data_IF_279172732422
#
_entry.id   IF_279172732422
#
_cell.length_a   1.000
_cell.length_b   1.000
_cell.length_c   1.000
_cell.angle_alpha   90.00
_cell.angle_beta   90.00
_cell.angle_gamma   90.00
#
_symmetry.space_group_name_H-M   'P 1'
#
loop_
_entity.id
_entity.type
_entity.pdbx_description
1 polymer ?
#
# COMPACT_ATOMS: atom_id res chain seq x y z
N UNK A 1 21.31 -5.24 11.04
CA UNK A 1 21.08 -4.28 9.70
C UNK A 1 19.77 -4.38 9.80
N UNK A 2 18.78 -3.16 9.08
CA UNK A 2 17.57 -3.15 9.16
C UNK A 2 17.85 -3.23 7.74
N UNK A 3 16.78 -4.20 7.20
CA UNK A 3 15.86 -4.13 5.62
C UNK A 3 15.45 -2.65 5.53
N UNK A 4 15.95 -1.87 4.38
CA UNK A 4 14.55 -0.73 4.15
C UNK A 4 12.92 -1.11 3.71
N UNK A 5 12.71 -2.45 3.05
CA UNK A 5 12.21 -3.11 2.36
C UNK A 5 11.52 -4.23 3.10
N UNK A 6 10.54 -4.56 3.81
CA UNK A 6 10.26 -6.09 4.68
C UNK A 6 8.86 -5.79 3.59
N UNK A 7 8.48 -7.00 3.95
CA UNK A 7 7.35 -7.97 3.24
C UNK A 7 6.42 -8.59 3.50
N UNK A 8 4.98 -8.59 3.95
CA UNK A 8 4.39 -9.38 4.48
C UNK A 8 2.73 -9.88 3.51
N UNK A 9 2.62 -11.19 3.46
CA UNK A 9 2.02 -11.52 2.47
C UNK A 9 0.87 -12.29 3.45
N UNK A 10 -0.27 -11.95 2.88
CA UNK A 10 -1.58 -12.24 3.62
C UNK A 10 -2.17 -13.44 3.34
N UNK A 11 -3.00 -13.96 3.89
CA UNK A 11 -3.05 -15.64 3.97
C UNK A 11 -4.55 -15.56 3.17
N UNK A 12 -4.36 -14.96 1.89
CA UNK A 12 -5.69 -14.91 0.71
C UNK A 12 -5.15 -15.78 -0.20
N UNK A 13 -4.63 -16.58 -0.30
CA UNK A 13 -4.26 -16.88 -1.25
C UNK A 13 -4.76 -18.00 -2.42
N UNK A 14 -5.09 -17.79 -3.85
CA UNK A 14 -6.25 -18.19 -4.07
C UNK A 14 -5.37 -18.33 -5.91
N UNK A 15 -6.21 -18.43 -7.27
CA UNK A 15 -6.49 -18.36 -8.59
C UNK A 15 -5.99 -16.94 -8.97
N UNK A 16 -6.43 -16.24 -8.41
CA UNK A 16 -5.45 -14.46 -8.47
C UNK A 16 -4.94 -13.60 -7.98
N UNK A 17 -4.72 -14.26 -6.56
CA UNK A 17 -3.91 -13.72 -5.47
C UNK A 17 -2.17 -14.42 -5.28
N UNK A 18 -2.05 -15.77 -6.05
CA UNK A 18 -1.46 -16.74 -6.19
C UNK A 18 -1.02 -17.58 -4.79
N UNK A 19 0.35 -16.71 -3.71
CA UNK A 19 0.52 -17.64 -2.62
C UNK A 19 0.32 -16.33 -1.20
N UNK A 20 -0.85 -15.37 -1.65
CA UNK A 20 -1.68 -14.21 -1.07
C UNK A 20 -1.01 -12.83 -1.34
N UNK A 21 -1.75 -11.58 -1.23
CA UNK A 21 -1.44 -10.35 -1.51
C UNK A 21 -0.22 -10.13 -0.75
N UNK A 22 0.92 -8.67 -1.00
CA UNK A 22 2.07 -8.86 -0.99
C UNK A 22 1.66 -7.57 0.11
N UNK A 23 1.89 -7.16 0.96
CA UNK A 23 2.05 -5.82 1.54
C UNK A 23 3.65 -5.47 2.24
N UNK A 24 3.88 -4.20 1.67
CA UNK A 24 5.48 -3.83 1.81
C UNK A 24 5.40 -2.85 3.08
N UNK A 25 6.20 -2.52 3.93
CA UNK A 25 6.45 -1.71 4.85
C UNK A 25 8.00 -0.85 4.22
N UNK A 26 7.86 0.11 3.95
CA UNK A 26 9.26 0.83 3.64
C UNK A 26 9.97 2.18 4.78
N UNK A 27 10.98 1.64 5.04
CA UNK A 27 11.46 2.04 5.95
C UNK A 27 11.59 1.86 7.26
N UNK A 28 12.49 2.29 8.28
CA UNK A 28 12.53 1.75 9.31
C UNK A 28 12.45 2.82 10.64
N UNK A 29 12.60 3.82 10.98
CA UNK A 29 11.97 5.22 11.65
C UNK A 29 10.58 5.68 10.68
N UNK A 30 10.62 6.45 9.73
CA UNK A 30 9.58 6.52 8.77
C UNK A 30 9.18 6.03 7.63
N UNK A 31 7.83 4.96 8.19
CA UNK A 31 7.36 4.17 7.91
C UNK A 31 6.41 4.37 6.84
N UNK A 32 6.47 4.06 5.46
CA UNK A 32 5.36 3.83 4.63
C UNK A 32 4.66 2.46 4.29
N UNK A 33 3.51 2.03 4.37
CA UNK A 33 3.03 0.92 4.21
C UNK A 33 2.16 1.06 3.07
N UNK A 34 2.79 0.22 1.92
CA UNK A 34 2.15 -0.26 1.09
C UNK A 34 0.98 -1.50 -0.06
N UNK A 35 -0.06 -1.04 0.23
CA UNK A 35 -1.15 -1.91 -0.01
C UNK A 35 -1.52 -3.06 1.30
N UNK A 36 -2.09 -2.45 2.34
CA UNK A 36 -2.10 -3.00 3.72
C UNK A 36 -3.41 -4.51 3.13
N UNK A 37 -4.33 -4.34 2.25
CA UNK A 37 -4.74 -6.42 1.27
C UNK A 37 -6.12 -6.53 2.48
N UNK A 38 -6.22 -7.23 2.54
CA UNK A 38 -7.59 -7.77 3.05
C UNK A 38 -7.98 -7.23 4.43
N UNK A 39 -9.21 -6.51 4.48
CA UNK A 39 -9.17 -6.54 6.31
C UNK A 39 -9.51 -7.83 6.90
N UNK A 40 -8.32 -8.35 7.00
CA UNK A 40 -8.30 -9.71 7.66
C UNK A 40 -7.27 -9.17 9.47
N UNK A 41 -7.59 -9.65 10.29
CA UNK A 41 -7.38 -9.13 12.04
C UNK A 41 -5.99 -9.59 12.01
N UNK A 42 -5.49 -11.34 11.62
CA UNK A 42 -4.51 -11.93 12.09
C UNK A 42 -3.29 -10.84 10.66
N UNK A 43 -3.53 -10.86 9.94
CA UNK A 43 -3.04 -9.58 8.69
C UNK A 43 -2.75 -8.10 9.27
N UNK A 44 -3.52 -7.80 9.57
CA UNK A 44 -3.51 -6.40 10.33
C UNK A 44 -2.67 -6.26 11.21
N UNK A 45 -3.07 -8.01 12.57
CA UNK A 45 -1.79 -7.43 13.56
C UNK A 45 -0.43 -8.01 12.96
N UNK A 46 -0.08 -8.63 12.11
CA UNK A 46 1.12 -8.79 11.66
C UNK A 46 2.05 -7.27 11.54
N UNK A 47 1.01 -6.20 10.14
CA UNK A 47 1.72 -5.39 9.89
C UNK A 47 1.55 -4.53 10.86
N UNK A 48 1.35 -4.31 12.20
CA UNK A 48 1.14 -3.63 13.22
C UNK A 48 2.16 -3.45 14.43
N UNK A 49 2.59 -5.29 14.13
CA UNK A 49 3.73 -5.69 14.96
C UNK A 49 5.09 -5.32 14.27
N UNK A 50 5.09 -5.08 12.62
CA UNK A 50 6.41 -4.63 12.21
C UNK A 50 6.37 -3.60 11.85
N UNK A 51 5.23 -2.80 12.42
CA UNK A 51 5.33 -0.85 12.09
C UNK A 51 6.07 -0.97 13.06
N UNK A 52 5.51 -1.15 14.50
CA UNK A 52 6.58 -0.75 16.14
C UNK A 52 5.77 0.87 15.94
N UNK A 53 4.83 1.01 15.83
CA UNK A 53 4.17 2.74 15.75
C UNK A 53 4.91 3.14 15.37
N UNK A 54 5.86 2.89 13.77
CA UNK A 54 6.93 3.94 13.11
C UNK A 54 5.86 4.02 11.58
N UNK A 55 4.57 3.31 11.76
CA UNK A 55 4.03 3.49 10.35
C UNK A 55 3.40 4.92 10.14
N UNK A 56 4.06 5.98 8.70
CA UNK A 56 3.25 7.07 9.36
C UNK A 56 2.47 7.90 8.07
N UNK A 57 1.92 6.45 7.40
CA UNK A 57 1.55 6.88 6.01
C UNK A 57 0.74 5.63 5.67
N UNK A 58 -0.17 5.56 4.19
CA UNK A 58 -0.44 4.07 3.89
C UNK A 58 -0.18 4.66 2.26
N UNK A 59 0.17 3.98 1.48
CA UNK A 59 0.16 3.98 0.11
C UNK A 59 -0.44 3.17 -0.78
N UNK A 60 -1.47 3.12 -1.49
CA UNK A 60 -2.04 1.84 -2.00
C UNK A 60 -2.09 2.07 -3.65
N UNK A 61 -1.62 1.41 -4.21
CA UNK A 61 -1.05 0.94 -5.66
C UNK A 61 -2.84 0.76 -6.51
N UNK A 62 -4.23 0.17 -6.42
CA UNK A 62 -5.48 0.42 -6.46
C UNK A 62 -5.72 -0.06 -5.54
N UNK A 63 -7.46 -0.10 -6.21
CA UNK A 63 -8.53 -0.32 -4.87
C UNK A 63 -8.90 -1.64 -5.45
N UNK A 64 -8.49 -2.42 -5.80
CA UNK A 64 -9.21 -4.03 -5.80
C UNK A 64 -9.21 -4.47 -3.98
N UNK A 65 -10.25 -5.32 -4.13
CA UNK A 65 -10.70 -5.92 -2.77
C UNK A 65 -9.38 -6.73 -1.95
N UNK A 66 -8.21 -7.26 -2.66
CA UNK A 66 -7.42 -7.89 -1.70
C UNK A 66 -6.05 -6.89 -1.71
N UNK A 67 -6.01 -5.56 -1.62
CA UNK A 67 -5.19 -4.72 -1.66
C UNK A 67 -5.54 -3.53 -0.74
N UNK A 68 -6.37 -2.93 -0.67
CA UNK A 68 -7.09 -1.39 0.03
C UNK A 68 -7.68 -1.89 1.36
N UNK A 69 -8.52 -3.03 1.53
CA UNK A 69 -9.44 -3.22 2.39
C UNK A 69 -8.69 -2.26 4.00
N UNK A 70 -8.07 -3.01 4.06
CA UNK A 70 -7.04 -3.00 5.89
C UNK A 70 -6.55 -1.64 5.83
N UNK A 71 -6.59 -0.86 4.65
CA UNK A 71 -6.43 0.87 4.59
C UNK A 71 -7.24 1.52 5.67
N UNK A 72 -8.35 1.69 5.92
CA UNK A 72 -9.57 2.28 6.69
C UNK A 72 -9.27 2.06 7.96
N UNK A 73 -9.46 0.77 8.58
CA UNK A 73 -8.77 0.16 10.05
C UNK A 73 -7.64 0.71 10.55
N UNK A 74 -6.86 1.01 9.46
CA UNK A 74 -5.41 0.85 10.22
C UNK A 74 -4.91 2.83 9.95
N UNK A 75 -5.46 2.63 9.40
CA UNK A 75 -5.63 4.60 9.42
C UNK A 75 -6.39 5.25 10.85
N UNK A 76 -7.03 4.40 10.69
CA UNK A 76 -7.90 5.12 12.06
C UNK A 76 -7.08 4.62 13.46
N UNK A 77 -6.64 3.60 13.56
CA UNK A 77 -5.96 3.09 14.91
C UNK A 77 -5.00 3.95 14.85
N UNK A 78 -4.25 4.07 13.74
CA UNK A 78 -2.87 4.76 13.90
C UNK A 78 -3.13 6.34 13.71
N UNK A 79 -3.57 6.61 12.97
CA UNK A 79 -4.42 8.15 12.72
C UNK A 79 -3.13 8.98 12.17
N UNK A 80 -3.12 8.16 11.23
CA UNK A 80 -2.52 8.34 9.46
C UNK A 80 -3.10 8.61 8.63
N UNK A 81 -2.88 9.20 7.89
CA UNK A 81 -3.19 9.43 6.30
C UNK A 81 -2.96 8.48 5.48
N UNK A 82 -3.70 8.62 4.38
CA UNK A 82 -4.04 7.34 3.29
C UNK A 82 -3.87 8.60 2.23
N UNK A 83 -3.40 7.35 0.89
CA UNK A 83 -2.98 8.22 -0.13
C UNK A 83 -2.75 7.20 -1.90
N UNK A 84 -3.32 7.29 -2.50
CA UNK A 84 -3.91 6.76 -3.68
C UNK A 84 -4.20 7.50 -4.88
N UNK A 85 -5.30 6.84 -5.60
CA UNK A 85 -6.31 7.41 -6.56
C UNK A 85 -7.35 6.39 -6.06
N UNK A 86 -8.69 6.80 -6.54
CA UNK A 86 -10.11 6.29 -6.61
C UNK A 86 -10.46 6.00 -8.42
N UNK A 87 -10.89 4.96 -8.37
CA UNK A 87 -11.45 4.74 -9.69
C UNK A 87 -12.50 5.08 -10.42
N UNK A 88 -12.89 5.48 -11.21
CA UNK A 88 -14.15 6.03 -11.78
C UNK A 88 -15.10 5.25 -12.22
N UNK A 89 -14.50 4.20 -12.31
CA UNK A 89 -15.83 3.15 -12.41
C UNK A 89 -16.51 2.70 -10.94
N UNK A 90 -17.61 2.34 -10.82
CA UNK A 90 -18.08 1.12 -9.73
C UNK A 90 -18.03 -0.27 -10.44
N UNK A 91 -17.18 -0.98 -9.24
CA UNK A 91 -17.30 -2.51 -9.56
C UNK A 91 -17.32 -3.25 -8.64
N UNK A 92 -17.34 -4.65 -8.04
CA UNK A 92 -17.64 -4.86 -7.54
C UNK A 92 -16.62 -5.35 -6.70
N UNK A 93 -15.14 -5.79 -7.59
CA UNK A 93 -14.11 -5.68 -7.39
C UNK A 93 -13.53 -4.74 -6.37
N UNK A 94 -13.81 -3.63 -6.42
CA UNK A 94 -13.47 -2.06 -5.93
C UNK A 94 -13.70 -2.33 -4.64
N UNK A 95 -12.49 -1.65 -3.45
CA UNK A 95 -12.78 -1.23 -2.33
C UNK A 95 -13.75 0.06 -1.98
N UNK A 96 -14.83 0.15 -1.75
CA UNK A 96 -15.36 1.30 -1.57
C UNK A 96 -15.12 2.22 0.16
N UNK A 97 -14.29 1.27 0.63
CA UNK A 97 -13.75 2.37 2.30
C UNK A 97 -12.82 2.70 2.11
N UNK A 98 -12.44 2.43 0.48
CA UNK A 98 -10.75 3.33 0.24
C UNK A 98 -11.04 4.48 0.13
N UNK A 99 -11.24 5.76 0.88
CA UNK A 99 -10.90 7.46 0.97
C UNK A 99 -9.93 8.49 1.27
N UNK A 100 -8.62 7.92 0.40
CA UNK A 100 -7.02 8.76 0.20
C UNK A 100 -7.71 10.60 0.52
N UNK A 101 -6.80 10.82 1.76
CA UNK A 101 -7.08 12.32 1.69
C UNK A 101 -6.16 12.65 0.85
N UNK A 102 -5.75 12.17 0.48
CA UNK A 102 -4.53 12.94 -0.81
C UNK A 102 -4.80 11.75 -1.99
N UNK A 103 -4.80 12.98 -3.24
CA UNK A 103 -4.93 11.56 -4.85
C UNK A 103 -3.53 11.83 -5.13
N UNK A 104 -3.13 10.97 -5.40
CA UNK A 104 -1.80 10.76 -6.22
C UNK A 104 -1.97 10.61 -7.63
N UNK A 105 -0.89 11.49 -8.04
CA UNK A 105 -1.00 11.61 -9.61
C UNK A 105 0.60 11.22 -9.48
N UNK A 106 0.73 11.26 -11.17
CA UNK A 106 2.37 10.64 -12.31
C UNK A 106 3.14 11.95 -11.62
N UNK A 107 4.04 11.10 -11.26
CA UNK A 107 5.42 12.17 -10.84
C UNK A 107 5.21 12.51 -9.49
N UNK A 108 4.27 12.29 -8.47
CA UNK A 108 4.50 12.93 -7.25
C UNK A 108 5.57 12.06 -6.50
N UNK A 109 5.97 12.74 -5.53
CA UNK A 109 7.05 11.61 -4.82
C UNK A 109 6.67 12.27 -3.05
N UNK A 110 6.74 10.84 -2.38
CA UNK A 110 7.12 11.36 -0.89
C UNK A 110 8.30 10.82 -0.48
N UNK A 111 8.99 11.73 0.08
CA UNK A 111 10.40 12.00 0.47
C UNK A 111 10.21 12.02 2.31
N UNK A 112 11.31 10.89 2.57
CA UNK A 112 11.62 11.02 4.02
C UNK A 112 13.33 11.14 4.22
N UNK A 113 13.42 11.52 5.66
CA UNK A 113 15.49 11.08 5.75
C UNK A 113 15.43 9.51 5.42
N UNK A 114 15.21 8.15 4.99
CA UNK A 114 15.72 7.34 4.86
C UNK A 114 15.37 7.16 2.97
N UNK A 115 14.25 7.52 2.56
CA UNK A 115 14.09 7.06 1.30
C UNK A 115 13.32 8.32 0.46
N UNK A 116 13.10 8.09 -0.85
CA UNK A 116 12.00 8.88 -1.90
C UNK A 116 11.10 7.67 -2.84
N UNK A 117 10.26 8.07 -2.30
CA UNK A 117 8.97 7.21 -3.33
C UNK A 117 8.83 7.70 -4.56
N UNK A 118 9.26 7.51 -5.67
CA UNK A 118 8.34 8.36 -6.59
C UNK A 118 6.85 7.42 -7.49
N UNK A 119 5.74 8.41 -7.49
CA UNK A 119 4.62 7.71 -7.89
C UNK A 119 4.38 7.91 -9.51
N UNK A 120 4.03 6.74 -10.41
CA UNK A 120 4.46 6.36 -11.73
C UNK A 120 2.93 5.72 -11.81
N UNK A 121 1.95 6.54 -12.72
CA UNK A 121 0.76 5.89 -12.88
C UNK A 121 0.58 4.92 -14.45
N UNK A 122 0.36 3.76 -13.82
CA UNK A 122 0.35 2.98 -14.68
C UNK A 122 -0.98 1.80 -14.91
N UNK A 123 -1.86 2.58 -15.60
CA UNK A 123 -3.22 2.20 -15.91
C UNK A 123 -3.11 0.68 -17.12
N UNK A 124 -3.89 -0.07 -16.38
CA UNK A 124 -4.33 -1.51 -17.76
C UNK A 124 -4.43 -2.24 -16.31
N UNK A 125 -4.18 -2.96 -15.44
CA UNK A 125 -4.76 -4.12 -14.60
C UNK A 125 -6.13 -3.25 -13.96
N UNK A 126 -6.18 -2.18 -13.38
CA UNK A 126 -7.22 -0.99 -13.30
C UNK A 126 -6.59 -0.13 -13.30
N UNK A 127 -7.84 1.38 -13.64
CA UNK A 127 -7.61 2.60 -14.26
C UNK A 127 -7.27 3.51 -13.27
N UNK A 128 -7.02 3.19 -11.73
CA UNK A 128 -6.27 3.62 -10.77
C UNK A 128 -4.66 3.09 -10.22
N UNK A 129 -4.56 2.52 -11.39
CA UNK A 129 -3.26 1.40 -10.61
C UNK A 129 -2.45 2.40 -10.92
N UNK A 130 -1.28 1.97 -9.57
CA UNK A 130 -0.12 3.62 -9.17
C UNK A 130 1.29 2.04 -8.69
N UNK A 131 2.03 2.32 -9.22
CA UNK A 131 3.64 1.69 -9.50
C UNK A 131 4.27 3.32 -8.22
N UNK A 132 5.56 2.70 -7.63
CA UNK A 132 5.99 3.23 -6.54
C UNK A 132 7.64 3.23 -6.80
N UNK A 133 7.97 3.70 -7.11
CA UNK A 133 9.87 3.50 -7.29
C UNK A 133 10.45 4.04 -6.37
N UNK A 134 11.40 3.26 -5.67
CA UNK A 134 11.75 3.62 -4.66
C UNK A 134 13.59 3.68 -5.30
N UNK A 135 13.67 5.05 -5.29
CA UNK A 135 14.69 5.56 -5.64
C UNK A 135 16.12 5.17 -5.52
N UNK A 136 16.55 5.44 -4.48
CA UNK A 136 17.51 4.54 -3.64
C UNK A 136 18.16 3.38 -4.01
N UNK A 137 16.95 2.58 -4.13
CA UNK A 137 17.75 1.27 -4.53
C UNK A 137 16.82 1.00 -6.15
N UNK A 138 16.88 1.73 -6.62
CA UNK A 138 16.22 1.84 -8.00
C UNK A 138 15.14 0.08 -8.74
N UNK A 139 14.30 0.06 -7.24
CA UNK A 139 13.23 -0.36 -7.39
C UNK A 139 11.83 -0.05 -7.54
N UNK A 140 11.23 -0.38 -8.40
CA UNK A 140 9.89 -0.09 -8.82
C UNK A 140 9.20 -1.82 -8.42
N UNK A 141 7.92 -0.95 -7.29
CA UNK A 141 7.19 -1.97 -6.44
C UNK A 141 5.78 -1.96 -7.47
N UNK A 142 5.39 -3.46 -8.06
CA UNK A 142 4.55 -3.57 -8.93
C UNK A 142 3.84 -4.67 -8.02
N UNK A 143 2.61 -4.30 -8.22
CA UNK A 143 1.44 -5.48 -7.43
C UNK A 143 0.71 -6.04 -9.15
N UNK A 144 1.16 -7.48 -9.04
CA UNK A 144 0.26 -8.08 -10.42
C UNK A 144 -0.04 -8.96 -9.68
#
# INVERSE_FOLDING_TARGET
MHKLIRKITANNGGVFTGNGTNTYLIGDEDITLIDPGPNNAEHIKKILLMGENKIKRILVTHTHTDHSPAALPISKKLNIPMFGRLIDRDSEWEDKTFLPETVLSHGDTISTNEYTLETIHTPGHASNHLCFYLKEQKLSLIHI
#
